data_IF_184755835443
#
_entry.id   IF_184755835443
#
_cell.length_a   1.000
_cell.length_b   1.000
_cell.length_c   1.000
_cell.angle_alpha   90.00
_cell.angle_beta   90.00
_cell.angle_gamma   90.00
#
_symmetry.space_group_name_H-M   'P 1'
#
loop_
_entity.id
_entity.type
_entity.pdbx_description
1 polymer ?
#
# COMPACT_ATOMS: atom_id res chain seq x y z
N UNK A 1 -15.60 -17.80 -1.48
CA UNK A 1 -14.90 -17.57 -2.47
C UNK A 1 -13.55 -16.65 -1.97
N UNK A 2 -12.53 -17.58 -2.63
CA UNK A 2 -11.17 -17.17 -2.39
C UNK A 2 -10.81 -16.15 -3.71
N UNK A 3 -12.05 -15.13 -3.66
CA UNK A 3 -11.17 -14.19 -4.01
C UNK A 3 -10.55 -12.81 -3.61
N UNK A 4 -9.45 -12.78 -3.64
CA UNK A 4 -8.11 -11.95 -3.27
C UNK A 4 -8.38 -10.76 -3.71
N UNK A 5 -8.76 -10.31 -4.37
CA UNK A 5 -9.30 -8.59 -5.17
C UNK A 5 -7.52 -8.35 -6.37
N UNK A 6 -7.10 -9.36 -6.62
CA UNK A 6 -6.07 -8.66 -7.48
C UNK A 6 -6.03 -8.15 -8.42
N UNK A 7 -6.96 -8.22 -9.08
CA UNK A 7 -7.70 -7.28 -10.42
C UNK A 7 -7.06 -7.89 -12.04
N UNK A 8 -6.17 -9.04 -11.61
CA UNK A 8 -5.75 -9.54 -12.94
C UNK A 8 -7.27 -10.17 -13.51
N UNK A 9 -8.17 -10.64 -13.20
CA UNK A 9 -9.36 -11.31 -14.03
C UNK A 9 -9.50 -10.03 -15.36
N UNK A 10 -9.77 -9.12 -14.60
CA UNK A 10 -10.04 -7.86 -15.00
C UNK A 10 -8.73 -7.52 -16.38
N UNK A 11 -7.68 -7.40 -15.95
CA UNK A 11 -6.79 -6.96 -17.13
C UNK A 11 -6.17 -8.34 -18.03
N UNK A 12 -6.80 -9.37 -17.56
CA UNK A 12 -6.16 -10.68 -18.31
C UNK A 12 -7.97 -11.05 -19.45
N UNK A 13 -8.71 -10.67 -18.90
CA UNK A 13 -10.57 -10.61 -19.71
C UNK A 13 -10.48 -10.06 -20.81
N UNK A 14 -10.62 -10.11 -21.85
CA UNK A 14 -11.04 -9.69 -23.23
C UNK A 14 -12.09 -8.75 -23.55
N UNK A 15 -12.66 -8.86 -22.14
CA UNK A 15 -14.56 -8.20 -22.01
C UNK A 15 -13.80 -6.99 -20.96
N UNK A 16 -12.54 -6.93 -20.14
CA UNK A 16 -12.71 -6.55 -18.95
C UNK A 16 -13.31 -6.89 -17.67
N UNK A 17 -13.77 -7.85 -17.53
CA UNK A 17 -15.23 -8.19 -16.91
C UNK A 17 -13.90 -8.45 -14.79
N UNK A 18 -14.83 -7.26 -14.35
CA UNK A 18 -14.05 -6.85 -13.01
C UNK A 18 -15.04 -8.33 -12.05
N UNK A 19 -14.03 -9.59 -11.43
CA UNK A 19 -14.69 -10.26 -10.51
C UNK A 19 -14.38 -10.09 -9.25
N UNK A 20 -13.48 -8.99 -9.46
CA UNK A 20 -13.28 -8.84 -7.72
C UNK A 20 -13.98 -7.69 -7.47
N UNK A 21 -14.78 -7.01 -8.65
CA UNK A 21 -15.89 -5.66 -8.05
C UNK A 21 -17.19 -7.09 -8.03
N UNK A 22 -17.11 -7.79 -8.12
CA UNK A 22 -18.54 -9.07 -8.36
C UNK A 22 -18.52 -9.81 -6.93
N UNK A 23 -17.37 -10.20 -6.55
CA UNK A 23 -17.15 -10.93 -5.28
C UNK A 23 -17.29 -9.76 -4.15
N UNK A 24 -17.07 -8.25 -4.48
CA UNK A 24 -17.45 -7.38 -3.36
C UNK A 24 -19.06 -7.17 -3.29
N UNK A 25 -19.39 -7.03 -4.35
CA UNK A 25 -20.89 -7.34 -4.50
C UNK A 25 -21.83 -8.18 -4.23
N UNK A 26 -21.09 -9.77 -4.27
CA UNK A 26 -21.62 -10.44 -3.66
C UNK A 26 -21.45 -10.74 -1.76
N UNK A 27 -20.45 -10.31 -1.19
CA UNK A 27 -20.44 -10.06 -0.04
C UNK A 27 -20.57 -9.68 0.33
N UNK A 28 -21.66 -8.18 -0.12
CA UNK A 28 -22.46 -6.77 0.28
C UNK A 28 -23.80 -7.34 1.12
N UNK A 29 -24.09 -8.24 -0.36
CA UNK A 29 -25.43 -8.37 -0.52
C UNK A 29 -25.93 -9.96 0.68
N UNK A 30 -24.54 -10.98 1.28
CA UNK A 30 -24.64 -11.59 1.76
C UNK A 30 -24.98 -11.00 3.18
N UNK A 31 -24.47 -9.97 3.36
CA UNK A 31 -23.91 -9.31 4.66
C UNK A 31 -25.58 -8.50 4.92
N UNK A 32 -26.43 -8.11 3.65
CA UNK A 32 -27.70 -7.82 4.06
C UNK A 32 -28.75 -8.86 4.48
N UNK A 33 -28.33 -10.13 3.75
CA UNK A 33 -29.26 -10.96 4.07
C UNK A 33 -28.77 -11.45 4.97
N UNK A 34 -28.06 -11.21 6.05
CA UNK A 34 -27.65 -11.75 7.57
C UNK A 34 -27.97 -10.37 8.52
N UNK A 35 -28.84 -9.72 8.12
CA UNK A 35 -28.75 -8.44 8.88
C UNK A 35 -27.45 -8.05 9.12
N UNK A 36 -26.19 -7.58 8.74
CA UNK A 36 -25.28 -7.32 8.79
C UNK A 36 -23.53 -8.18 8.84
N UNK A 37 -22.81 -7.20 8.73
CA UNK A 37 -21.42 -8.05 9.07
C UNK A 37 -21.13 -8.42 9.93
N UNK A 38 -20.63 -9.53 10.27
CA UNK A 38 -20.10 -10.00 11.76
C UNK A 38 -18.82 -8.70 12.26
N UNK A 39 -19.02 -8.85 13.14
CA UNK A 39 -18.31 -8.23 13.97
C UNK A 39 -16.71 -7.85 14.03
N UNK A 40 -16.05 -8.81 13.94
CA UNK A 40 -14.85 -9.83 12.90
C UNK A 40 -14.37 -8.77 12.04
N UNK A 41 -15.21 -8.85 11.23
CA UNK A 41 -14.99 -8.31 9.79
C UNK A 41 -15.35 -6.95 9.67
N UNK A 42 -16.11 -6.33 10.59
CA UNK A 42 -15.83 -5.36 10.93
C UNK A 42 -14.59 -3.83 11.57
N UNK A 43 -14.78 -4.94 12.99
CA UNK A 43 -12.95 -4.16 13.56
C UNK A 43 -11.90 -4.57 12.55
N UNK A 44 -11.80 -5.91 11.60
CA UNK A 44 -10.53 -5.92 10.65
C UNK A 44 -10.45 -4.89 9.95
N UNK A 45 -11.75 -4.30 9.10
CA UNK A 45 -12.03 -3.55 8.40
C UNK A 45 -11.76 -2.18 8.92
N UNK A 46 -11.56 -1.83 10.39
CA UNK A 46 -11.09 -0.39 10.87
C UNK A 46 -9.76 -0.62 11.31
N UNK A 47 -9.12 -1.62 11.12
CA UNK A 47 -8.00 -2.20 12.16
C UNK A 47 -7.45 -0.32 12.41
N UNK A 48 -6.42 -0.14 12.09
CA UNK A 48 -5.83 1.16 11.96
C UNK A 48 -6.53 1.76 12.96
N UNK A 49 -7.61 2.27 13.14
CA UNK A 49 -8.39 2.80 14.34
C UNK A 49 -8.43 1.88 15.42
N UNK A 50 -8.71 1.16 15.39
CA UNK A 50 -8.75 -0.25 16.66
C UNK A 50 -7.57 -0.06 17.17
N UNK A 51 -6.48 -0.40 16.12
CA UNK A 51 -5.15 -0.28 17.18
C UNK A 51 -4.56 0.87 17.62
N UNK A 52 -5.17 1.98 16.90
CA UNK A 52 -4.34 3.64 17.40
C UNK A 52 -5.14 3.43 18.92
N UNK A 53 -6.19 3.02 18.99
CA UNK A 53 -7.03 3.06 20.54
C UNK A 53 -6.61 2.08 21.59
N UNK A 54 -6.36 0.93 20.83
CA UNK A 54 -6.77 -0.32 21.77
C UNK A 54 -5.40 -1.19 21.44
N UNK A 55 -4.24 -0.32 21.22
CA UNK A 55 -2.94 -1.00 20.74
C UNK A 55 -2.18 -1.90 21.29
N UNK A 56 -2.72 -1.79 22.80
CA UNK A 56 -2.54 -2.64 24.07
C UNK A 56 -2.47 -4.23 23.66
N UNK A 57 -4.15 -3.82 23.18
CA UNK A 57 -4.54 -5.50 23.02
C UNK A 57 -3.92 -6.26 21.80
N UNK A 58 -3.26 -5.63 21.06
CA UNK A 58 -2.47 -6.44 20.13
C UNK A 58 -1.15 -6.61 20.51
N UNK A 59 -0.57 -5.99 21.50
CA UNK A 59 0.48 -5.98 22.36
C UNK A 59 0.42 -7.51 22.59
N UNK A 60 -1.29 -7.63 23.81
CA UNK A 60 -0.89 -8.87 24.52
C UNK A 60 -1.23 -10.11 23.66
N UNK A 61 -1.81 -10.13 22.63
CA UNK A 61 -1.92 -10.63 21.41
C UNK A 61 -0.88 -11.82 21.65
N UNK A 62 0.76 -10.92 21.14
CA UNK A 62 1.72 -11.80 20.75
C UNK A 62 2.62 -11.53 22.53
N UNK A 63 2.25 -11.36 23.67
CA UNK A 63 3.03 -11.38 24.33
C UNK A 63 2.69 -12.28 25.79
N UNK A 64 1.33 -12.60 25.84
CA UNK A 64 0.91 -13.56 26.33
C UNK A 64 0.42 -14.76 26.10
N UNK A 65 1.23 -15.95 26.38
CA UNK A 65 0.81 -17.73 26.37
C UNK A 65 -0.75 -18.00 25.53
N UNK A 66 -0.30 -18.79 24.76
CA UNK A 66 -1.72 -18.43 24.41
C UNK A 66 -2.71 -17.86 23.08
N UNK A 67 -2.37 -16.20 23.48
CA UNK A 67 -3.00 -14.86 22.82
C UNK A 67 -3.62 -15.46 21.62
N UNK A 68 -2.31 -15.83 20.96
CA UNK A 68 -2.46 -16.22 19.89
C UNK A 68 -4.27 -17.14 18.99
N UNK A 69 -3.58 -18.18 19.65
CA UNK A 69 -5.11 -18.95 19.93
C UNK A 69 -6.13 -18.90 20.08
N UNK A 70 -6.39 -18.04 21.18
CA UNK A 70 -7.50 -16.82 21.46
C UNK A 70 -7.87 -15.88 20.33
N UNK A 71 -7.21 -15.33 19.86
CA UNK A 71 -7.22 -14.66 18.97
C UNK A 71 -7.95 -15.46 17.51
N UNK A 72 -7.40 -16.28 17.64
CA UNK A 72 -7.86 -17.28 16.21
C UNK A 72 -9.63 -17.81 16.48
N UNK A 73 -9.55 -17.89 17.48
CA UNK A 73 -10.85 -19.00 18.31
C UNK A 73 -11.91 -17.61 17.84
N UNK A 74 -11.88 -16.05 18.56
CA UNK A 74 -12.69 -15.12 18.45
C UNK A 74 -12.74 -13.93 17.57
N UNK A 75 -11.44 -14.15 16.45
CA UNK A 75 -11.49 -13.29 15.61
C UNK A 75 -10.87 -14.06 14.31
N UNK A 76 -10.96 -15.50 14.58
CA UNK A 76 -10.39 -16.04 12.94
C UNK A 76 -9.33 -15.55 12.65
N UNK A 77 -7.80 -14.98 13.40
CA UNK A 77 -6.70 -14.36 12.77
C UNK A 77 -6.00 -15.87 13.45
N UNK A 78 -4.98 -15.98 11.90
CA UNK A 78 -4.31 -17.38 12.01
C UNK A 78 -3.02 -17.28 13.40
N UNK A 79 -3.28 -18.39 13.91
CA UNK A 79 -2.08 -18.35 15.44
C UNK A 79 -0.51 -18.08 15.08
N UNK A 80 -0.47 -18.37 13.42
CA UNK A 80 1.02 -18.45 12.92
C UNK A 80 1.40 -17.47 12.57
N UNK A 81 0.07 -16.25 12.25
CA UNK A 81 0.71 -15.06 11.72
C UNK A 81 0.54 -13.76 12.46
N UNK A 82 1.77 -13.51 12.20
CA UNK A 82 1.29 -11.90 13.59
C UNK A 82 1.26 -10.79 12.28
N UNK A 83 0.66 -10.07 13.49
CA UNK A 83 -0.24 -8.69 12.82
C UNK A 83 0.69 -7.55 13.20
N UNK A 84 0.64 -6.44 12.20
CA UNK A 84 1.24 -5.10 11.83
C UNK A 84 1.19 -4.62 13.60
N UNK A 85 2.31 -4.17 13.91
CA UNK A 85 2.24 -3.03 15.13
C UNK A 85 2.44 -1.61 15.02
N UNK A 86 1.18 -1.37 15.11
CA UNK A 86 1.61 0.33 15.23
C UNK A 86 3.20 0.89 16.01
N UNK A 87 3.50 1.75 15.08
CA UNK A 87 4.84 2.52 15.45
C UNK A 87 4.58 3.25 16.17
N UNK A 88 5.91 3.45 17.30
CA UNK A 88 5.74 4.44 18.36
C UNK A 88 5.72 5.84 17.70
N UNK A 89 6.14 6.12 16.82
CA UNK A 89 5.77 7.39 16.47
C UNK A 89 5.16 7.46 14.88
N UNK A 90 3.85 7.77 14.76
CA UNK A 90 3.21 7.20 13.53
C UNK A 90 3.51 8.87 12.77
N UNK A 91 3.70 8.44 10.94
CA UNK A 91 4.24 9.07 10.47
C UNK A 91 3.63 11.05 10.57
N UNK A 92 2.44 11.29 10.65
CA UNK A 92 1.75 12.63 11.08
C UNK A 92 2.07 12.74 12.41
N UNK A 93 2.63 12.03 13.42
CA UNK A 93 2.63 13.01 14.75
C UNK A 93 3.84 14.03 14.84
N UNK A 94 4.32 14.54 14.02
CA UNK A 94 5.78 15.62 13.97
C UNK A 94 5.87 16.01 12.32
N UNK A 95 4.94 16.03 11.57
CA UNK A 95 5.13 16.83 10.19
C UNK A 95 4.23 17.64 10.14
N UNK A 96 4.83 18.65 9.36
CA UNK A 96 3.86 19.86 8.96
C UNK A 96 3.15 19.81 8.19
N UNK A 97 2.19 20.87 7.63
CA UNK A 97 1.15 20.84 6.40
C UNK A 97 2.24 20.57 5.14
N UNK A 98 3.26 21.16 5.18
CA UNK A 98 3.84 21.03 3.92
C UNK A 98 5.33 21.46 3.71
N UNK A 99 6.03 20.71 3.42
CA UNK A 99 7.51 20.81 3.39
C UNK A 99 8.02 20.72 1.84
N UNK A 100 9.23 21.75 1.46
CA UNK A 100 10.09 21.82 0.17
C UNK A 100 10.44 23.41 0.18
N UNK A 101 11.00 23.45 -1.20
CA UNK A 101 11.58 24.50 -1.69
C UNK A 101 10.15 25.56 -2.34
N UNK A 102 10.13 26.78 -1.71
CA UNK A 102 9.25 27.53 -2.40
C UNK A 102 9.61 27.59 -3.86
N UNK A 103 8.75 27.82 -4.76
CA UNK A 103 8.54 27.50 -6.36
C UNK A 103 9.05 25.97 -6.62
N UNK A 104 9.40 24.63 -6.16
CA UNK A 104 9.41 23.59 -6.37
C UNK A 104 7.79 22.96 -6.98
N UNK A 105 8.24 22.19 -7.55
CA UNK A 105 6.45 21.30 -8.26
C UNK A 105 5.75 20.97 -7.20
N UNK A 106 4.82 21.41 -7.29
CA UNK A 106 3.87 21.22 -6.09
C UNK A 106 3.19 19.49 -5.93
N UNK A 107 3.26 18.62 -5.61
CA UNK A 107 2.75 17.31 -5.14
C UNK A 107 1.61 17.47 -3.89
N UNK A 108 0.90 16.26 -3.84
CA UNK A 108 0.44 15.96 -2.14
C UNK A 108 0.61 14.71 -2.05
N UNK A 109 1.64 14.37 -1.46
CA UNK A 109 1.82 13.02 -0.85
C UNK A 109 0.63 12.91 0.09
N UNK A 110 -0.39 11.36 -0.28
CA UNK A 110 -1.15 10.69 0.10
C UNK A 110 -0.65 10.13 1.04
N UNK A 111 -0.57 10.24 2.36
CA UNK A 111 -0.63 9.33 3.38
C UNK A 111 -1.61 8.27 4.26
N UNK A 112 -1.84 7.14 3.98
CA UNK A 112 -2.93 6.15 4.17
C UNK A 112 -2.79 5.64 5.75
N UNK A 113 -3.70 5.63 5.98
CA UNK A 113 -3.50 5.51 7.74
C UNK A 113 -3.14 3.83 8.40
N UNK A 114 -3.51 3.26 7.15
CA UNK A 114 -2.23 2.17 7.78
C UNK A 114 -0.97 2.41 7.47
N UNK A 115 -0.57 3.28 6.23
CA UNK A 115 1.29 3.70 6.16
C UNK A 115 1.56 4.73 7.47
N UNK A 116 0.45 5.33 7.85
CA UNK A 116 0.58 6.40 8.56
C UNK A 116 1.01 5.44 10.22
N UNK A 117 0.14 4.61 10.16
CA UNK A 117 0.34 3.35 11.89
C UNK A 117 1.33 2.77 12.20
N UNK A 118 1.43 1.66 10.49
CA UNK A 118 2.07 0.90 10.54
C UNK A 118 3.56 1.07 10.02
N UNK A 119 3.50 1.51 9.50
CA UNK A 119 4.89 1.82 8.42
C UNK A 119 5.60 3.05 8.17
N UNK A 120 5.21 4.21 9.16
CA UNK A 120 5.77 5.43 8.71
C UNK A 120 7.00 5.81 8.18
N UNK A 121 8.06 4.97 7.94
CA UNK A 121 9.77 4.78 7.74
C UNK A 121 9.41 5.15 6.06
N UNK A 122 8.58 4.20 5.51
CA UNK A 122 7.95 4.01 3.94
C UNK A 122 7.32 5.67 4.05
N UNK A 123 6.66 6.32 4.42
CA UNK A 123 5.95 7.64 4.35
C UNK A 123 6.65 8.79 4.48
N UNK A 124 8.11 8.50 5.18
CA UNK A 124 9.49 9.71 5.81
C UNK A 124 10.51 8.94 4.41
N UNK A 125 10.58 8.25 4.04
CA UNK A 125 11.04 8.20 2.94
C UNK A 125 10.73 8.60 1.67
N UNK A 126 9.16 8.32 1.21
CA UNK A 126 8.89 8.94 0.61
C UNK A 126 8.89 10.34 0.12
N UNK A 127 8.84 11.13 1.28
CA UNK A 127 8.59 12.58 1.54
C UNK A 127 10.36 13.13 1.19
N UNK A 128 11.40 12.34 2.18
CA UNK A 128 12.65 12.55 1.56
C UNK A 128 13.05 12.61 0.13
N UNK A 129 12.41 11.71 -0.51
CA UNK A 129 12.45 11.31 -2.34
C UNK A 129 11.99 12.31 -2.64
N UNK A 130 10.92 12.85 -2.55
CA UNK A 130 10.02 13.87 -3.30
C UNK A 130 10.95 15.04 -3.13
N UNK A 131 11.12 15.51 -1.71
CA UNK A 131 12.27 17.04 -1.56
C UNK A 131 13.27 16.79 -2.27
N UNK A 132 13.80 15.79 -2.03
CA UNK A 132 15.11 15.60 -3.04
C UNK A 132 15.28 15.39 -4.35
N UNK A 133 14.11 15.42 -4.86
CA UNK A 133 13.71 15.67 -6.07
C UNK A 133 13.35 17.52 -6.80
N UNK A 134 12.88 18.10 -6.03
CA UNK A 134 12.90 19.53 -5.75
C UNK A 134 11.51 19.78 -5.61
N UNK A 135 10.59 18.34 -5.30
CA UNK A 135 9.33 18.65 -5.23
C UNK A 135 8.61 20.13 -3.85
N UNK A 136 7.42 20.35 -3.90
CA UNK A 136 7.15 21.18 -2.66
C UNK A 136 5.54 20.09 -2.34
N UNK A 137 6.14 19.28 -1.39
CA UNK A 137 5.28 18.09 -1.09
C UNK A 137 4.13 18.62 0.33
N UNK A 138 2.67 18.84 -0.19
CA UNK A 138 1.28 19.11 0.66
C UNK A 138 1.31 17.65 1.55
N UNK A 139 0.97 17.88 2.46
CA UNK A 139 0.65 16.96 3.59
C UNK A 139 -0.88 17.38 3.84
N UNK A 140 -1.90 16.56 3.22
CA UNK A 140 -3.49 16.91 4.10
C UNK A 140 -3.59 15.70 5.32
N UNK A 141 -4.37 16.18 5.97
CA UNK A 141 -4.63 15.45 7.20
C UNK A 141 -6.03 15.29 6.98
N UNK A 142 -6.76 14.25 7.69
CA UNK A 142 -8.46 14.02 8.40
C UNK A 142 -8.51 15.26 9.53
N UNK A 143 -9.41 16.03 9.43
CA UNK A 143 -9.98 16.65 10.31
C UNK A 143 -10.52 16.33 11.86
N UNK A 144 -10.54 15.12 11.53
CA UNK A 144 -11.81 14.42 12.44
C UNK A 144 -11.01 13.61 13.16
N UNK A 145 -9.50 13.81 12.97
CA UNK A 145 -8.69 12.96 14.09
C UNK A 145 -7.22 13.19 13.67
N UNK A 146 -6.23 12.40 14.60
CA UNK A 146 -4.82 12.22 14.07
C UNK A 146 -4.85 10.88 12.58
N UNK A 147 -3.63 11.21 12.10
CA UNK A 147 -3.04 10.14 11.54
C UNK A 147 -3.78 10.35 9.90
N UNK A 148 -3.39 9.41 9.02
CA UNK A 148 -3.56 9.26 7.77
C UNK A 148 -5.04 9.14 7.00
N UNK A 149 -5.12 9.23 6.05
CA UNK A 149 -6.92 9.05 5.56
C UNK A 149 -7.11 7.20 5.66
N UNK A 150 -8.37 7.18 5.95
CA UNK A 150 -8.83 5.59 5.62
C UNK A 150 -9.53 6.00 3.91
N UNK A 151 -8.87 5.49 2.90
CA UNK A 151 -9.26 5.62 1.83
C UNK A 151 -10.68 4.27 1.20
N UNK A 152 -10.94 3.80 2.14
CA UNK A 152 -12.67 2.88 2.11
C UNK A 152 -12.04 1.12 1.52
N UNK A 153 -10.88 1.24 1.23
CA UNK A 153 -10.14 0.00 0.50
C UNK A 153 -10.37 -1.11 1.61
N UNK A 154 -10.22 -0.98 2.74
CA UNK A 154 -10.35 -2.56 3.72
C UNK A 154 -12.00 -2.42 3.73
N UNK A 155 -12.77 -1.42 4.03
CA UNK A 155 -14.04 -1.83 4.12
C UNK A 155 -14.83 -2.41 2.63
N UNK A 156 -14.51 -1.84 1.68
CA UNK A 156 -14.89 -2.03 0.00
C UNK A 156 -14.51 -3.56 0.02
N UNK A 157 -13.25 -4.18 0.35
CA UNK A 157 -12.60 -5.69 -0.13
C UNK A 157 -13.53 -6.40 1.06
N UNK A 158 -14.25 -5.89 2.33
CA UNK A 158 -14.82 -6.54 3.32
C UNK A 158 -16.39 -6.76 2.71
N UNK A 159 -16.79 -5.86 2.04
CA UNK A 159 -17.97 -5.83 1.11
C UNK A 159 -18.91 -4.49 2.04
N UNK A 160 -18.09 -3.72 2.99
CA UNK A 160 -18.79 -2.92 3.79
C UNK A 160 -19.17 -1.79 3.07
N UNK A 161 -19.76 -1.90 1.91
CA UNK A 161 -19.53 -0.90 0.83
C UNK A 161 -20.39 0.72 1.69
N UNK A 162 -20.89 0.94 1.88
CA UNK A 162 -21.89 2.35 2.75
C UNK A 162 -20.27 2.88 4.06
N UNK A 163 -19.90 1.79 4.50
CA UNK A 163 -18.53 2.30 5.10
C UNK A 163 -17.22 2.92 4.14
N UNK A 164 -17.07 1.70 2.84
CA UNK A 164 -16.27 2.41 2.17
C UNK A 164 -16.32 4.05 1.23
N UNK A 165 -17.79 4.19 0.84
CA UNK A 165 -18.41 5.09 0.15
C UNK A 165 -18.16 6.06 1.28
N UNK A 166 -18.32 6.20 2.46
CA UNK A 166 -18.44 7.37 3.44
C UNK A 166 -17.06 7.56 3.46
N UNK A 167 -15.96 6.97 3.57
CA UNK A 167 -14.25 6.72 4.02
C UNK A 167 -14.25 7.53 2.71
N UNK A 168 -14.53 7.12 1.61
CA UNK A 168 -13.98 7.35 0.19
C UNK A 168 -14.62 9.28 0.16
N UNK A 169 -15.83 9.26 0.31
CA UNK A 169 -16.05 10.94 -0.17
C UNK A 169 -15.66 11.78 1.18
N UNK A 170 -15.24 11.36 2.51
CA UNK A 170 -14.41 11.90 3.23
C UNK A 170 -13.02 12.54 2.57
N UNK A 171 -12.42 11.52 2.00
CA UNK A 171 -10.89 11.53 1.06
C UNK A 171 -11.54 12.40 0.08
N UNK A 172 -12.11 12.33 -1.10
CA UNK A 172 -12.43 12.76 -1.86
C UNK A 172 -12.61 14.21 -1.28
N UNK A 173 -13.07 14.36 -1.02
CA UNK A 173 -13.21 16.23 -0.49
C UNK A 173 -12.17 16.98 -0.18
N UNK A 174 -11.49 16.35 0.86
CA UNK A 174 -10.52 16.56 1.43
C UNK A 174 -9.60 16.68 0.75
N UNK A 175 -9.64 16.06 -0.34
CA UNK A 175 -8.40 16.25 -1.79
C UNK A 175 -8.68 17.01 -2.95
N UNK A 176 -10.27 17.84 -2.99
CA UNK A 176 -10.75 18.78 -4.04
C UNK A 176 -9.76 19.46 -3.92
N UNK A 177 -9.92 20.72 -3.06
CA UNK A 177 -8.37 22.01 -3.73
C UNK A 177 -7.39 21.23 -4.27
N UNK A 178 -6.72 20.34 -3.86
CA UNK A 178 -5.55 20.23 -4.09
C UNK A 178 -5.43 19.41 -5.58
N UNK A 179 -6.58 18.74 -6.06
CA UNK A 179 -7.06 18.23 -7.48
C UNK A 179 -7.54 19.24 -8.48
N UNK A 180 -8.33 20.34 -8.09
CA UNK A 180 -8.56 21.63 -8.45
C UNK A 180 -7.18 22.52 -8.73
N UNK A 181 -6.33 22.57 -8.08
CA UNK A 181 -4.72 23.15 -7.96
C UNK A 181 -4.19 22.13 -9.05
N UNK A 182 -4.58 21.42 -10.17
CA UNK A 182 -3.93 20.26 -10.56
C UNK A 182 -2.45 20.19 -9.93
N UNK A 183 -2.33 19.74 -8.61
CA UNK A 183 -1.37 18.71 -8.25
C UNK A 183 -1.56 17.11 -8.45
N UNK A 184 -0.75 16.46 -8.89
CA UNK A 184 -0.59 15.26 -8.44
C UNK A 184 -0.71 14.57 -7.26
N UNK A 185 -1.20 13.45 -6.96
CA UNK A 185 -1.73 12.67 -5.37
C UNK A 185 -0.98 11.32 -5.74
N UNK A 186 0.15 11.66 -4.81
CA UNK A 186 1.41 10.83 -5.31
C UNK A 186 0.64 9.29 -3.94
N UNK A 187 0.79 8.42 -4.12
CA UNK A 187 0.33 7.36 -2.87
C UNK A 187 1.42 5.75 -2.92
N UNK A 188 1.36 5.24 -1.81
CA UNK A 188 2.62 4.52 -1.59
C UNK A 188 2.07 3.18 -1.61
N UNK A 189 1.07 2.61 -0.93
CA UNK A 189 0.57 1.38 -1.11
C UNK A 189 -0.57 0.89 -2.20
N UNK A 190 0.21 0.19 -3.31
CA UNK A 190 -0.31 0.38 -4.37
C UNK A 190 -1.93 0.22 -4.64
N UNK A 191 -2.52 -0.98 -3.20
CA UNK A 191 -3.66 -1.70 -3.09
C UNK A 191 -4.59 -0.24 -2.86
N UNK A 192 -4.21 0.42 -2.13
CA UNK A 192 -5.33 1.99 -1.74
C UNK A 192 -4.97 2.60 -2.50
N UNK A 193 -3.95 3.28 -3.30
CA UNK A 193 -3.82 3.93 -3.92
C UNK A 193 -4.77 3.78 -5.37
N UNK A 194 -3.81 2.85 -5.94
CA UNK A 194 -5.01 2.55 -7.33
C UNK A 194 -6.41 2.31 -7.24
N UNK A 195 -7.13 2.28 -5.88
CA UNK A 195 -8.55 1.71 -6.03
C UNK A 195 -9.16 3.38 -6.29
N UNK A 196 -8.29 4.53 -5.92
CA UNK A 196 -8.67 5.57 -6.39
C UNK A 196 -8.88 5.79 -7.89
N UNK A 197 -8.30 4.75 -9.05
CA UNK A 197 -8.34 4.95 -10.19
C UNK A 197 -9.30 4.54 -10.46
N UNK A 198 -10.04 3.45 -9.96
CA UNK A 198 -10.95 1.76 -10.42
C UNK A 198 -11.91 2.05 -9.55
N UNK A 199 -12.18 1.01 -8.27
CA UNK A 199 -13.19 1.08 -7.62
C UNK A 199 -13.69 2.44 -7.43
N UNK A 200 -13.16 3.69 -6.93
CA UNK A 200 -13.53 4.94 -6.42
C UNK A 200 -15.04 5.08 -7.31
N UNK A 201 -14.78 5.06 -8.61
CA UNK A 201 -15.84 4.92 -10.13
C UNK A 201 -16.91 3.95 -9.51
N UNK A 202 -17.14 3.15 -8.77
CA UNK A 202 -18.08 2.04 -8.87
C UNK A 202 -18.66 2.56 -7.03
N UNK A 203 -17.95 3.89 -6.45
CA UNK A 203 -18.92 4.08 -5.20
C UNK A 203 -19.75 5.51 -5.41
N UNK A 204 -19.79 5.54 -6.93
CA UNK A 204 -21.19 7.04 -7.18
C UNK A 204 -20.96 8.00 -6.53
N UNK A 205 -19.72 8.73 -6.49
CA UNK A 205 -19.34 10.19 -5.69
C UNK A 205 -18.63 10.91 -7.30
N UNK A 206 -19.22 10.79 -8.24
CA UNK A 206 -19.39 12.03 -9.06
C UNK A 206 -17.84 12.14 -9.84
N UNK A 207 -18.23 13.53 -10.00
CA UNK A 207 -17.09 14.26 -10.96
C UNK A 207 -15.83 14.57 -10.08
N UNK A 208 -15.75 14.86 -8.85
CA UNK A 208 -14.85 14.89 -8.02
C UNK A 208 -14.12 13.43 -7.89
N UNK A 209 -14.75 12.96 -8.02
CA UNK A 209 -13.95 11.38 -7.63
C UNK A 209 -13.10 11.07 -9.29
N UNK A 210 -14.14 11.24 -10.31
CA UNK A 210 -13.15 10.87 -11.89
C UNK A 210 -12.20 12.13 -12.03
N UNK A 211 -11.95 13.33 -11.43
CA UNK A 211 -10.83 14.59 -11.09
C UNK A 211 -9.23 13.79 -10.25
N UNK A 212 -10.09 13.25 -9.41
CA UNK A 212 -9.13 12.90 -8.13
C UNK A 212 -8.20 11.69 -8.90
N UNK A 213 -9.30 10.79 -9.64
CA UNK A 213 -8.96 9.46 -10.18
C UNK A 213 -7.84 9.61 -11.62
N UNK A 214 -7.86 10.66 -12.04
CA UNK A 214 -6.45 11.53 -13.04
C UNK A 214 -5.36 11.64 -12.07
N UNK A 215 -5.61 12.19 -11.01
CA UNK A 215 -4.49 12.57 -10.92
C UNK A 215 -3.49 11.70 -9.82
N UNK A 216 -4.68 10.74 -9.66
CA UNK A 216 -3.63 9.40 -8.86
C UNK A 216 -2.54 8.55 -8.78
N UNK A 217 -1.67 8.79 -8.54
CA UNK A 217 -0.29 8.35 -9.32
C UNK A 217 0.57 7.56 -8.29
N UNK A 218 1.32 6.54 -8.35
CA UNK A 218 2.34 6.07 -7.34
C UNK A 218 3.57 6.97 -7.58
N UNK A 219 4.15 6.75 -6.28
CA UNK A 219 5.99 7.62 -6.06
C UNK A 219 6.41 7.37 -7.64
N UNK A 220 6.62 6.32 -8.07
CA UNK A 220 7.19 5.49 -8.98
C UNK A 220 6.93 6.05 -10.39
N UNK A 221 5.45 5.77 -10.46
CA UNK A 221 5.21 6.75 -12.26
C UNK A 221 5.39 7.89 -12.17
N UNK A 222 5.61 8.97 -10.66
CA UNK A 222 6.03 10.53 -11.27
C UNK A 222 7.44 10.64 -11.29
N UNK A 223 8.21 9.62 -10.49
CA UNK A 223 9.90 9.96 -10.38
C UNK A 223 10.69 9.07 -12.20
N UNK A 224 10.02 8.66 -12.67
CA UNK A 224 10.18 7.49 -13.70
C UNK A 224 9.34 8.25 -15.24
N UNK A 225 8.35 9.14 -15.22
CA UNK A 225 8.10 10.09 -15.49
C UNK A 225 8.74 11.58 -15.52
N UNK A 226 9.29 12.13 -14.35
CA UNK A 226 10.10 12.89 -14.45
C UNK A 226 11.43 12.74 -15.10
N UNK A 227 12.08 11.81 -15.12
CA UNK A 227 13.10 11.05 -15.36
C UNK A 227 13.19 11.03 -17.28
N UNK A 228 12.19 10.08 -17.48
CA UNK A 228 11.86 10.34 -18.93
C UNK A 228 11.98 11.72 -19.72
N UNK A 229 11.43 12.45 -19.12
CA UNK A 229 11.05 13.83 -19.50
C UNK A 229 12.55 14.89 -19.56
N UNK A 230 13.43 14.51 -18.79
CA UNK A 230 14.98 14.75 -18.52
C UNK A 230 14.87 16.06 -17.19
N UNK A 231 13.88 15.98 -16.74
CA UNK A 231 13.10 17.23 -15.39
C UNK A 231 13.58 16.41 -14.34
N UNK A 232 13.90 15.10 -13.66
CA UNK A 232 14.09 14.67 -12.43
C UNK A 232 15.92 14.93 -11.92
N UNK A 233 15.84 15.85 -11.01
CA UNK A 233 17.08 16.36 -10.76
C UNK A 233 17.26 15.76 -8.88
N UNK A 234 17.25 13.82 -9.05
CA UNK A 234 17.12 13.38 -7.98
C UNK A 234 18.33 12.76 -7.62
N UNK A 235 19.95 13.56 -6.41
CA UNK A 235 20.91 12.92 -6.45
C UNK A 235 21.27 11.87 -5.71
N UNK A 236 21.37 10.42 -6.63
CA UNK A 236 21.77 9.23 -6.41
C UNK A 236 22.76 8.49 -6.54
N UNK A 237 23.15 8.27 -5.49
CA UNK A 237 24.58 6.84 -5.64
C UNK A 237 24.36 5.54 -5.36
N UNK A 238 25.53 4.88 -5.43
CA UNK A 238 24.94 3.41 -5.33
C UNK A 238 24.62 2.90 -3.77
N UNK A 239 24.12 1.74 -3.90
CA UNK A 239 23.47 1.11 -2.69
C UNK A 239 24.54 -0.55 -2.43
N UNK A 240 24.56 -0.84 -1.01
CA UNK A 240 25.31 -1.86 -1.12
C UNK A 240 24.77 -3.09 -1.99
N UNK A 241 23.86 -2.95 -2.15
CA UNK A 241 23.35 -4.05 -2.72
C UNK A 241 23.18 -3.72 -4.89
N UNK A 242 23.92 -5.12 -5.35
CA UNK A 242 24.34 -5.39 -6.43
C UNK A 242 23.08 -5.73 -7.37
N UNK A 243 21.68 -6.49 -6.70
CA UNK A 243 20.92 -6.18 -7.22
C UNK A 243 19.46 -6.02 -6.58
N UNK A 244 18.44 -5.69 -6.91
CA UNK A 244 16.89 -5.69 -6.44
C UNK A 244 16.13 -6.65 -7.07
N UNK A 245 15.61 -7.80 -6.25
CA UNK A 245 14.71 -8.61 -6.85
C UNK A 245 13.22 -7.98 -6.85
N UNK A 246 12.54 -7.74 -7.71
CA UNK A 246 11.25 -7.07 -7.33
C UNK A 246 10.49 -8.00 -7.65
N UNK A 247 9.52 -7.92 -6.16
CA UNK A 247 7.63 -8.71 -6.59
C UNK A 247 7.31 -7.58 -6.82
N UNK A 248 6.21 -7.27 -8.23
CA UNK A 248 5.50 -6.66 -7.88
C UNK A 248 3.87 -7.02 -7.54
N UNK A 249 3.43 -6.13 -6.85
CA UNK A 249 2.50 -5.41 -6.67
C UNK A 249 0.92 -6.17 -7.43
N UNK A 250 0.35 -7.04 -7.13
CA UNK A 250 -0.94 -7.64 -7.59
C UNK A 250 -1.72 -6.52 -8.38
N UNK A 251 -2.20 -5.22 -8.17
CA UNK A 251 -2.29 -4.23 -8.77
C UNK A 251 -1.76 -3.35 -9.88
N UNK A 252 -0.39 -3.24 -9.48
CA UNK A 252 0.63 -2.40 -10.27
C UNK A 252 1.02 -3.17 -11.68
N UNK A 253 0.63 -4.85 -11.40
CA UNK A 253 0.54 -5.39 -12.78
C UNK A 253 -0.38 -5.18 -13.48
N UNK A 254 -1.99 -5.44 -12.52
CA UNK A 254 -2.84 -5.29 -13.13
C UNK A 254 -3.10 -3.56 -14.11
N UNK A 255 -2.43 -2.82 -13.50
CA UNK A 255 -2.44 -1.42 -14.21
C UNK A 255 -1.18 -1.44 -15.43
N UNK A 256 -0.52 -2.17 -15.47
CA UNK A 256 0.71 -1.85 -16.49
C UNK A 256 1.55 -1.12 -16.06
N UNK A 257 1.82 -0.87 -14.35
CA UNK A 257 2.90 -0.29 -13.89
C UNK A 257 4.01 -0.71 -13.19
N UNK A 258 4.62 -2.04 -13.83
CA UNK A 258 5.95 -2.27 -13.92
C UNK A 258 6.71 -1.94 -14.32
N UNK A 259 7.00 -1.35 -15.71
CA UNK A 259 7.79 -0.60 -16.01
C UNK A 259 8.45 0.53 -14.95
N UNK A 260 7.21 1.35 -14.89
CA UNK A 260 7.45 2.44 -13.91
C UNK A 260 8.18 2.59 -12.91
N UNK A 261 8.07 1.24 -12.44
CA UNK A 261 8.95 0.46 -11.04
C UNK A 261 10.29 0.37 -11.79
N UNK A 262 10.45 -0.20 -12.70
CA UNK A 262 11.92 -0.53 -13.27
C UNK A 262 13.05 0.43 -13.68
N UNK A 263 11.89 1.54 -14.11
CA UNK A 263 12.58 2.76 -14.69
C UNK A 263 13.14 3.18 -13.25
N UNK A 264 12.21 3.96 -12.46
CA UNK A 264 13.04 4.11 -11.25
C UNK A 264 13.89 3.60 -10.51
N UNK A 265 13.87 2.07 -10.24
CA UNK A 265 14.77 1.62 -9.93
C UNK A 265 16.04 1.42 -10.24
N UNK A 266 15.86 1.52 -11.90
CA UNK A 266 16.97 1.61 -12.71
C UNK A 266 17.94 2.80 -12.31
N UNK A 267 17.11 4.09 -12.00
CA UNK A 267 17.67 5.29 -11.70
C UNK A 267 18.98 5.00 -10.60
N UNK A 268 19.11 4.35 -9.83
CA UNK A 268 20.14 4.05 -8.93
C UNK A 268 21.26 3.11 -9.84
N UNK A 269 22.40 3.85 -9.45
CA UNK A 269 23.54 3.75 -10.08
C UNK A 269 23.89 2.05 -9.72
N UNK A 270 24.33 1.41 -10.52
CA UNK A 270 25.50 -0.13 -10.55
C UNK A 270 23.81 -1.00 -9.94
N UNK A 271 22.68 -0.78 -9.66
CA UNK A 271 21.88 -1.65 -9.19
C UNK A 271 20.90 -2.46 -10.53
N UNK A 272 21.44 -3.60 -10.55
CA UNK A 272 20.57 -4.42 -11.57
C UNK A 272 19.26 -4.78 -10.89
N UNK A 273 18.18 -4.74 -11.54
CA UNK A 273 16.86 -5.02 -11.71
C UNK A 273 16.06 -6.16 -12.26
N UNK A 274 15.59 -7.18 -11.46
CA UNK A 274 15.18 -8.20 -11.62
C UNK A 274 13.67 -8.43 -11.13
N UNK A 275 12.48 -8.77 -12.08
CA UNK A 275 11.25 -9.21 -11.35
C UNK A 275 10.96 -10.42 -11.72
N UNK A 276 10.44 -10.61 -10.08
CA UNK A 276 9.91 -12.22 -10.10
C UNK A 276 8.64 -12.60 -11.04
N UNK A 277 8.82 -13.36 -11.56
CA UNK A 277 7.67 -13.65 -12.47
C UNK A 277 5.98 -14.63 -11.42
N UNK A 278 5.90 -14.13 -11.00
CA UNK A 278 4.61 -14.56 -9.81
C UNK A 278 3.57 -13.74 -9.59
N UNK A 279 2.24 -14.43 -9.74
CA UNK A 279 0.85 -14.28 -9.54
C UNK A 279 0.89 -13.08 -8.20
N UNK A 280 -0.17 -12.76 -7.16
CA UNK A 280 0.11 -12.29 -5.99
C UNK A 280 0.36 -13.31 -4.99
N UNK A 281 1.09 -12.13 -3.69
CA UNK A 281 1.30 -13.04 -3.10
C UNK A 281 0.71 -13.70 -1.64
N UNK A 282 -0.51 -14.20 -2.08
CA UNK A 282 -1.45 -14.41 -1.35
C UNK A 282 -2.19 -13.58 -0.22
N UNK A 283 -0.99 -12.97 0.82
CA UNK A 283 -1.77 -12.02 1.92
C UNK A 283 -3.10 -11.75 1.58
N UNK A 284 -3.06 -10.55 0.34
CA UNK A 284 -3.96 -9.70 0.45
C UNK A 284 -4.79 -8.83 1.36
N UNK A 285 -4.38 -8.25 2.12
CA UNK A 285 -5.13 -7.73 3.69
C UNK A 285 -5.22 -8.73 4.38
N UNK A 286 -6.41 -8.88 5.20
CA UNK A 286 -6.81 -9.42 6.15
C UNK A 286 -6.99 -11.12 5.22
N UNK A 287 -7.15 -11.19 4.08
CA UNK A 287 -7.35 -12.73 3.82
C UNK A 287 -6.44 -13.58 4.03
N UNK A 288 -4.74 -13.68 3.88
CA UNK A 288 -4.20 -14.34 4.55
C UNK A 288 -3.69 -14.12 6.33
N UNK A 289 -4.58 -13.28 6.62
CA UNK A 289 -4.36 -13.73 8.05
C UNK A 289 -5.15 -14.37 8.75
N UNK A 290 -6.83 -14.48 7.99
CA UNK A 290 -7.49 -15.54 8.71
C UNK A 290 -7.05 -16.94 8.45
N UNK A 291 -7.58 -18.25 9.32
CA UNK A 291 -7.51 -18.87 9.63
C UNK A 291 -7.88 -19.69 8.59
N UNK A 292 -8.79 -20.10 8.11
CA UNK A 292 -9.71 -20.66 7.09
C UNK A 292 -8.91 -20.11 5.65
N UNK A 293 -8.25 -19.18 5.11
CA UNK A 293 -7.23 -18.79 4.35
C UNK A 293 -6.36 -18.74 4.25
N UNK A 294 -5.55 -19.54 5.38
CA UNK A 294 -4.01 -20.19 5.45
C UNK A 294 -3.48 -20.65 4.28
N UNK A 295 -3.88 -21.79 4.27
CA UNK A 295 -3.51 -23.10 3.41
C UNK A 295 -3.24 -22.42 2.01
N UNK A 296 -4.36 -21.63 1.37
CA UNK A 296 -4.68 -20.77 0.23
C UNK A 296 -3.52 -19.65 0.24
N UNK A 297 -3.05 -19.33 1.15
CA UNK A 297 -2.11 -18.16 1.37
C UNK A 297 -1.23 -18.54 1.04
N UNK A 298 -0.60 -19.55 1.48
CA UNK A 298 0.74 -20.05 1.33
C UNK A 298 1.27 -20.49 0.28
N UNK A 299 0.23 -21.09 -0.54
CA UNK A 299 0.01 -21.70 -1.80
C UNK A 299 0.36 -21.44 -2.66
N UNK A 300 -0.24 -19.48 -3.01
CA UNK A 300 -0.33 -18.62 -3.82
C UNK A 300 1.36 -18.05 -3.89
N UNK A 301 1.82 -18.33 -2.29
CA UNK A 301 3.17 -17.74 -2.14
C UNK A 301 4.05 -18.72 -2.43
N UNK A 302 4.37 -19.65 -2.13
CA UNK A 302 4.80 -20.62 -2.72
C UNK A 302 5.04 -20.94 -4.11
N UNK A 303 3.82 -20.55 -5.04
CA UNK A 303 4.10 -21.20 -6.60
C UNK A 303 5.06 -20.45 -6.76
N UNK A 304 5.69 -19.55 -6.78
CA UNK A 304 7.17 -18.33 -7.78
C UNK A 304 7.35 -17.95 -6.53
N UNK A 305 6.47 -16.73 -5.27
CA UNK A 305 7.04 -15.67 -5.02
C UNK A 305 8.68 -16.27 -3.98
N UNK A 306 8.05 -17.62 -2.77
CA UNK A 306 9.03 -17.62 -1.73
C UNK A 306 10.07 -18.42 -1.86
N UNK A 307 9.70 -19.09 -3.26
CA UNK A 307 11.29 -19.99 -4.04
C UNK A 307 12.25 -18.79 -4.62
N UNK A 308 11.41 -17.93 -4.83
CA UNK A 308 12.81 -17.02 -5.98
C UNK A 308 13.72 -16.04 -4.90
N UNK A 309 12.73 -15.86 -3.47
CA UNK A 309 13.49 -15.37 -2.44
C UNK A 309 14.22 -15.89 -1.51
N UNK A 310 13.67 -17.25 -1.32
CA UNK A 310 14.76 -17.81 -0.84
C UNK A 310 15.88 -18.03 -1.56
N UNK A 311 16.41 -18.54 -2.54
CA UNK A 311 17.27 -18.52 -3.84
C UNK A 311 18.25 -17.29 -3.46
N UNK A 312 17.67 -16.05 -3.33
CA UNK A 312 18.69 -14.90 -3.43
C UNK A 312 19.59 -14.85 -2.49
N UNK A 313 20.45 -14.26 -3.14
CA UNK A 313 21.97 -13.99 -2.23
C UNK A 313 21.79 -13.35 -1.47
N UNK A 314 22.41 -12.79 -0.64
CA UNK A 314 22.87 -11.77 0.30
C UNK A 314 23.50 -10.44 -0.22
N UNK A 315 23.71 -10.22 -1.67
CA UNK A 315 23.82 -8.95 -2.41
C UNK A 315 22.48 -8.38 -3.41
N UNK A 316 21.88 -9.08 -2.63
CA UNK A 316 20.44 -9.08 -3.32
C UNK A 316 18.73 -8.51 -2.15
N UNK A 317 19.07 -7.25 -2.47
CA UNK A 317 17.75 -6.68 -2.13
C UNK A 317 16.32 -7.37 -2.09
N UNK A 318 15.71 -7.49 -1.14
CA UNK A 318 13.93 -7.64 -1.90
C UNK A 318 13.67 -6.49 -2.02
N UNK A 319 12.35 -6.57 -3.19
CA UNK A 319 11.88 -5.24 -3.36
C UNK A 319 9.87 -5.51 -4.04
N UNK A 320 9.27 -4.66 -2.50
CA UNK A 320 8.18 -4.98 -2.67
C UNK A 320 7.32 -3.77 -1.96
N UNK A 321 5.96 -2.75 -2.94
CA UNK A 321 5.49 -2.33 -2.71
C UNK A 321 4.42 -2.29 -1.43
N UNK A 322 3.96 -2.92 -1.93
CA UNK A 322 2.85 -3.50 -0.70
C UNK A 322 3.27 -3.98 0.38
N UNK A 323 2.47 -3.35 1.58
CA UNK A 323 2.67 -3.95 2.27
C UNK A 323 2.72 -5.50 3.34
N UNK A 324 1.35 -5.90 2.82
CA UNK A 324 1.13 -7.48 2.41
C UNK A 324 2.24 -8.16 1.98
N UNK A 325 2.51 -7.86 0.93
CA UNK A 325 3.40 -8.63 0.35
C UNK A 325 4.75 -8.79 1.02
N UNK A 326 5.31 -7.21 1.38
CA UNK A 326 6.84 -7.19 2.92
C UNK A 326 6.39 -8.35 3.87
N UNK A 327 4.98 -8.29 4.41
CA UNK A 327 4.68 -9.50 5.16
C UNK A 327 4.40 -10.98 5.07
N UNK A 328 4.45 -11.16 3.72
CA UNK A 328 4.12 -12.76 2.89
C UNK A 328 5.71 -12.97 2.92
N UNK A 329 6.44 -12.19 2.76
CA UNK A 329 7.80 -12.28 2.57
C UNK A 329 8.50 -12.69 3.49
N UNK A 330 8.33 -11.51 4.71
CA UNK A 330 9.21 -12.09 6.16
C UNK A 330 8.16 -13.36 6.44
N UNK A 331 7.14 -13.50 6.26
CA UNK A 331 6.48 -14.60 7.02
C UNK A 331 6.86 -16.14 6.75
N UNK A 332 6.99 -15.92 5.04
CA UNK A 332 7.40 -16.89 4.27
C UNK A 332 8.93 -17.65 4.20
N UNK A 333 9.64 -16.52 4.11
CA UNK A 333 11.19 -16.80 3.78
C UNK A 333 12.45 -16.01 5.03
N UNK A 334 11.78 -15.60 6.26
CA UNK A 334 12.83 -14.63 6.92
C UNK A 334 13.36 -13.53 6.54
N UNK A 335 13.17 -13.13 5.17
CA UNK A 335 13.71 -11.82 4.37
C UNK A 335 12.73 -10.91 4.87
N UNK A 336 13.66 -9.33 5.07
CA UNK A 336 12.79 -8.27 4.83
C UNK A 336 12.57 -8.27 2.97
N UNK A 337 11.40 -7.48 3.14
CA UNK A 337 10.94 -6.59 1.45
C UNK A 337 10.92 -5.39 2.29
N UNK A 338 11.67 -4.42 1.01
CA UNK A 338 11.94 -2.86 1.07
C UNK A 338 10.93 -2.38 -0.16
N UNK A 339 10.17 -1.43 0.64
CA UNK A 339 9.48 -0.86 -0.04
C UNK A 339 10.51 0.31 -1.08
N UNK A 340 10.16 0.51 -2.15
CA UNK A 340 10.86 1.37 -3.26
C UNK A 340 11.12 2.68 -2.78
N UNK A 341 10.58 3.42 -1.88
CA UNK A 341 10.97 4.77 -1.21
C UNK A 341 11.98 4.43 -0.26
N UNK A 342 12.14 3.74 0.40
CA UNK A 342 13.13 3.55 1.21
C UNK A 342 14.45 2.82 0.81
N UNK A 343 14.36 2.26 -0.40
CA UNK A 343 15.82 2.05 -1.47
C UNK A 343 16.10 3.55 -1.97
N UNK A 344 15.17 4.19 -2.49
CA UNK A 344 15.85 5.24 -2.96
C UNK A 344 16.25 6.16 -2.28
N UNK A 345 15.63 6.24 -0.71
CA UNK A 345 16.23 6.70 0.10
C UNK A 345 17.53 6.99 0.43
N UNK A 346 17.77 5.58 0.42
CA UNK A 346 18.99 4.70 0.84
C UNK A 346 20.22 4.90 -0.39
N UNK A 347 19.98 5.14 -0.96
CA UNK A 347 20.59 5.45 -2.34
C UNK A 347 20.49 7.06 -2.29
N UNK A 348 20.32 8.20 -1.63
CA UNK A 348 20.13 9.97 -1.67
C UNK A 348 21.66 10.17 -1.07
N UNK A 349 22.34 10.87 -2.05
CA UNK A 349 23.90 11.05 -1.04
C UNK A 349 22.99 12.72 -1.26
N UNK A 350 23.91 13.00 0.28
CA UNK A 350 23.78 14.66 0.55
C UNK A 350 24.90 15.32 -0.42
N UNK A 351 23.66 16.68 -1.06
CA UNK A 351 24.57 17.64 -1.84
C UNK A 351 25.37 17.84 -0.71
N UNK A 352 26.48 17.47 -1.60
CA UNK A 352 28.20 18.59 -1.01
C UNK A 352 27.52 19.90 -0.98
N UNK A 353 27.63 20.94 -0.13
CA UNK A 353 27.33 22.31 -0.53
C UNK A 353 28.61 22.47 -0.67
N UNK A 354 28.04 22.91 -2.05
CA UNK A 354 29.57 23.77 -2.94
C UNK A 354 29.13 25.32 -2.55
#
# INVERSE_FOLDING_TARGET
AWCVGCKACKRECPQAVDLAALAVEARARRWQARGGAPLAVRLLASAPRLVRRLGVLARLREALPGGRRLAQRVFGLDARRTVPRAARHPFFARQPAEIGAAGGREVVLLVDDHTDLFEPDVARAALAVLVAAGCRVHLPRPSDGPGGYPTGKPALSAGLVVQARREAAALVAALAPHVAAGRPVIGLEPSFHLMLRDDLQMLGLGDAAASLSRQAILLEELLAAEAAAGRLALPLGPVPWQRALVHGHCHQKAFGLMPAMQATLGLIPGLAVETIDAGCCGMAGAFGLQADNYPVSMAMAEDALLPAVRQADAATCIVANGMSCRQQIHHGSGREGMHVALLLQAALTSRRST
#
